data_IF_074821904141
#
_entry.id   IF_074821904141
#
_cell.length_a   1.000
_cell.length_b   1.000
_cell.length_c   1.000
_cell.angle_alpha   90.00
_cell.angle_beta   90.00
_cell.angle_gamma   90.00
#
_symmetry.space_group_name_H-M   'P 1'
#
loop_
_entity.id
_entity.type
_entity.pdbx_description
1 polymer ?
#
# COMPACT_ATOMS: atom_id res chain seq x y z
N UNK A 1 -9.93 16.61 13.20
CA UNK A 1 -9.03 16.92 12.44
C UNK A 1 -8.19 17.17 13.87
N UNK A 2 -8.57 18.32 14.51
CA UNK A 2 -7.39 19.12 15.49
C UNK A 2 -7.49 17.94 16.67
N UNK A 3 -8.27 17.43 16.86
CA UNK A 3 -8.76 16.05 18.35
C UNK A 3 -7.58 15.17 17.48
N UNK A 4 -7.34 14.32 16.31
CA UNK A 4 -6.40 13.69 15.98
C UNK A 4 -5.04 14.32 15.98
N UNK A 5 -5.01 15.16 15.56
CA UNK A 5 -3.54 15.88 15.66
C UNK A 5 -2.79 16.02 17.32
N UNK A 6 -3.80 16.29 18.16
CA UNK A 6 -3.41 16.69 19.04
C UNK A 6 -2.64 15.35 20.04
N UNK A 7 -3.36 14.25 19.68
CA UNK A 7 -1.96 13.22 19.79
C UNK A 7 -0.89 12.55 19.50
N UNK A 8 -0.11 13.93 18.85
CA UNK A 8 0.87 13.80 18.75
C UNK A 8 1.80 15.05 19.54
N UNK A 9 0.87 16.45 20.08
CA UNK A 9 1.65 17.39 20.25
C UNK A 9 2.69 17.53 21.45
N UNK A 10 2.47 16.35 22.32
CA UNK A 10 4.20 16.19 23.02
C UNK A 10 5.09 15.96 21.91
N UNK A 11 4.85 15.49 21.15
CA UNK A 11 6.32 14.96 20.07
C UNK A 11 6.85 16.41 19.42
N UNK A 12 6.15 17.29 19.86
CA UNK A 12 6.27 19.07 19.13
C UNK A 12 6.70 19.54 20.37
N UNK A 13 8.05 20.15 19.91
CA UNK A 13 8.16 21.16 21.40
C UNK A 13 7.77 22.63 21.02
N UNK A 14 7.52 23.18 19.89
CA UNK A 14 6.84 24.40 20.08
C UNK A 14 5.75 24.76 19.16
N UNK A 15 4.93 25.30 19.42
CA UNK A 15 3.62 25.99 19.19
C UNK A 15 3.84 25.98 16.76
N UNK A 16 4.88 26.67 16.57
CA UNK A 16 5.31 26.32 15.20
C UNK A 16 5.42 24.89 14.48
N UNK A 17 5.71 24.10 15.23
CA UNK A 17 5.72 22.56 14.86
C UNK A 17 4.67 22.26 15.02
N UNK A 18 3.71 22.29 16.24
CA UNK A 18 2.30 22.09 16.41
C UNK A 18 1.21 22.36 15.01
N UNK A 19 1.64 23.58 14.74
CA UNK A 19 0.73 24.33 13.50
C UNK A 19 1.32 23.71 12.08
N UNK A 20 2.54 23.18 12.53
CA UNK A 20 2.87 22.97 10.82
C UNK A 20 2.48 21.51 10.55
N UNK A 21 2.52 20.83 11.73
CA UNK A 21 2.05 19.35 11.63
C UNK A 21 0.23 19.54 11.08
N UNK A 22 0.05 20.53 11.81
CA UNK A 22 -1.51 20.58 11.48
C UNK A 22 -1.82 20.94 9.84
N UNK A 23 -1.38 22.21 9.93
CA UNK A 23 -1.16 22.56 8.47
C UNK A 23 -0.83 21.42 6.94
N UNK A 24 0.33 20.93 7.27
CA UNK A 24 0.55 20.11 6.67
C UNK A 24 -0.56 18.66 6.59
N UNK A 25 -1.03 18.25 7.65
CA UNK A 25 -1.75 17.45 7.11
C UNK A 25 -3.55 17.81 6.74
N UNK A 26 -3.57 18.96 6.78
CA UNK A 26 -4.90 19.79 6.26
C UNK A 26 -4.78 19.38 4.66
N UNK A 27 -3.67 20.07 4.70
CA UNK A 27 -2.92 20.74 2.83
C UNK A 27 -3.34 19.25 2.49
N UNK A 28 -2.71 18.34 2.55
CA UNK A 28 -2.70 16.50 2.82
C UNK A 28 -4.52 16.14 2.21
N UNK A 29 -4.82 16.26 3.14
CA UNK A 29 -6.05 15.99 3.12
C UNK A 29 -7.41 16.64 2.37
N UNK A 30 -7.03 18.05 1.99
CA UNK A 30 -7.69 18.65 1.58
C UNK A 30 -7.96 18.04 -0.52
N UNK A 31 -9.25 17.83 -0.63
CA UNK A 31 -9.09 17.62 -2.49
C UNK A 31 -8.27 17.94 -3.47
N UNK A 32 -7.97 16.90 -4.15
CA UNK A 32 -6.90 17.21 -5.36
C UNK A 32 -7.29 17.74 -6.45
N UNK A 33 -6.89 18.75 -6.06
CA UNK A 33 -7.70 19.85 -7.36
C UNK A 33 -6.36 20.37 -8.01
N UNK A 34 -5.17 20.36 -7.35
CA UNK A 34 -3.33 20.31 -7.49
C UNK A 34 -2.82 19.09 -6.71
N UNK A 35 -1.73 19.17 -7.53
CA UNK A 35 -0.55 18.34 -7.11
C UNK A 35 -0.10 18.72 -5.74
N UNK A 36 0.23 18.04 -4.63
CA UNK A 36 0.38 17.93 -3.16
C UNK A 36 1.56 18.24 -2.81
N UNK A 37 1.91 19.63 -3.29
CA UNK A 37 3.51 19.95 -3.19
C UNK A 37 3.33 20.65 -2.15
N UNK A 38 4.51 21.22 -1.60
CA UNK A 38 4.78 21.97 -0.02
C UNK A 38 3.95 23.46 -0.17
N UNK A 39 4.09 24.23 -2.08
CA UNK A 39 3.37 25.46 -2.30
C UNK A 39 1.66 25.31 -1.94
N UNK A 40 1.27 23.88 -2.76
CA UNK A 40 0.18 23.60 -2.38
C UNK A 40 -0.69 23.49 -1.20
N UNK A 41 0.35 22.57 -0.32
CA UNK A 41 -0.10 22.55 1.05
C UNK A 41 -0.77 23.94 1.79
N UNK A 42 0.14 25.08 1.29
CA UNK A 42 -0.13 26.34 1.96
C UNK A 42 -0.41 26.91 1.59
N UNK A 43 -1.65 26.34 0.74
CA UNK A 43 -3.02 27.11 -0.10
C UNK A 43 -2.09 28.06 -0.72
N UNK A 44 -0.49 28.17 -1.28
CA UNK A 44 -0.23 29.26 -2.38
C UNK A 44 -0.08 28.39 -3.93
N UNK A 45 -0.42 29.83 -4.93
CA UNK A 45 -0.42 29.45 -6.13
C UNK A 45 1.35 28.93 -6.55
N UNK A 46 1.21 27.47 -7.74
CA UNK A 46 2.23 27.62 -7.56
C UNK A 46 3.12 28.06 -8.08
N UNK A 47 4.41 28.60 -8.38
CA UNK A 47 5.22 29.69 -9.18
C UNK A 47 5.22 30.62 -8.43
N UNK A 48 3.76 31.15 -8.78
CA UNK A 48 3.94 32.85 -7.59
C UNK A 48 4.34 33.14 -6.78
N UNK A 49 3.31 31.92 -5.85
CA UNK A 49 3.27 31.76 -4.52
C UNK A 49 4.34 31.03 -3.86
N UNK A 50 5.24 30.83 -4.61
CA UNK A 50 6.31 29.34 -3.56
C UNK A 50 7.27 30.68 -2.74
N UNK A 51 7.13 31.59 -2.81
CA UNK A 51 8.02 32.75 -2.09
C UNK A 51 7.49 33.13 -0.62
N UNK A 52 5.61 32.72 -0.46
CA UNK A 52 5.26 33.27 0.27
C UNK A 52 5.24 32.62 1.72
N UNK A 53 5.30 33.91 3.07
CA UNK A 53 5.94 33.12 4.66
C UNK A 53 5.19 31.95 5.03
N UNK A 54 4.24 31.38 3.98
CA UNK A 54 3.15 30.23 4.56
C UNK A 54 4.02 28.86 4.29
N UNK A 55 4.67 29.12 3.13
CA UNK A 55 5.65 27.94 2.14
C UNK A 55 6.90 28.18 2.83
N UNK A 56 7.69 28.77 2.97
CA UNK A 56 9.00 29.12 3.76
C UNK A 56 8.21 28.02 5.26
N UNK A 57 7.39 28.42 6.08
CA UNK A 57 7.52 27.68 7.05
C UNK A 57 7.11 26.62 6.53
N UNK A 58 6.49 25.73 5.99
CA UNK A 58 5.99 24.27 5.54
C UNK A 58 7.54 23.76 5.44
N UNK A 59 8.20 24.33 4.64
CA UNK A 59 9.52 24.09 4.36
C UNK A 59 10.05 23.74 5.20
N UNK A 60 10.45 24.75 6.01
CA UNK A 60 11.51 24.88 7.22
C UNK A 60 10.92 23.48 8.08
N UNK A 61 9.37 23.62 8.46
CA UNK A 61 8.66 22.75 9.30
C UNK A 61 9.26 21.06 8.72
N UNK A 62 9.12 20.87 7.10
CA UNK A 62 9.26 19.19 6.73
C UNK A 62 11.04 19.00 6.70
N UNK A 63 12.09 20.30 6.42
CA UNK A 63 13.52 19.90 6.13
C UNK A 63 14.22 20.58 7.17
N UNK A 64 14.05 21.40 7.87
CA UNK A 64 14.94 21.49 9.56
C UNK A 64 14.34 21.62 10.61
N UNK A 65 13.33 22.09 11.01
CA UNK A 65 12.70 21.72 12.16
C UNK A 65 13.08 20.80 12.83
N UNK A 66 13.24 20.59 14.09
CA UNK A 66 14.05 19.18 15.43
C UNK A 66 12.64 18.38 15.81
N UNK A 67 12.17 17.76 15.25
CA UNK A 67 10.99 16.61 15.24
C UNK A 67 11.05 15.33 14.61
N UNK A 68 11.24 13.85 15.26
CA UNK A 68 11.65 12.89 14.58
C UNK A 68 10.45 12.00 13.92
N UNK A 69 10.67 11.41 12.92
CA UNK A 69 9.66 11.21 11.78
C UNK A 69 9.41 9.60 12.22
N UNK A 70 10.45 8.99 13.13
CA UNK A 70 9.99 7.53 13.44
C UNK A 70 9.85 7.73 14.92
N UNK A 71 9.35 9.08 15.80
CA UNK A 71 8.22 9.02 16.95
C UNK A 71 6.88 9.52 16.46
N UNK A 72 6.95 9.99 15.54
CA UNK A 72 6.01 10.03 14.82
C UNK A 72 5.13 9.28 14.43
N UNK A 73 5.99 8.21 13.57
CA UNK A 73 5.23 6.71 13.06
C UNK A 73 4.99 6.08 13.81
N UNK A 74 5.75 5.62 15.28
CA UNK A 74 5.40 4.91 16.58
C UNK A 74 4.23 5.46 17.23
N UNK A 75 4.06 6.86 17.63
CA UNK A 75 2.71 7.13 18.12
C UNK A 75 1.72 7.00 16.66
N UNK A 76 1.35 7.51 15.20
CA UNK A 76 0.64 6.88 14.70
C UNK A 76 0.62 5.32 14.78
N UNK A 77 1.13 4.34 15.19
CA UNK A 77 1.09 3.42 14.98
C UNK A 77 0.79 2.27 16.13
N UNK A 78 0.71 3.06 17.60
CA UNK A 78 0.31 2.75 18.94
C UNK A 78 -1.21 3.36 18.86
N UNK A 79 -1.51 4.74 18.06
CA UNK A 79 -3.16 4.95 18.22
C UNK A 79 -4.07 3.88 17.21
N UNK A 80 -3.20 3.47 16.05
CA UNK A 80 -4.00 2.10 15.20
C UNK A 80 -4.15 1.34 16.08
N UNK A 81 -2.89 0.94 16.63
CA UNK A 81 -3.03 -0.21 17.79
C UNK A 81 -4.16 -0.29 19.23
N UNK A 82 -4.50 1.00 19.32
CA UNK A 82 -5.47 1.09 20.11
C UNK A 82 -6.69 1.40 19.92
N UNK A 83 -7.17 1.21 18.17
CA UNK A 83 -8.54 1.14 17.89
C UNK A 83 -8.69 -0.22 17.82
N UNK A 84 -9.93 -0.81 18.54
CA UNK A 84 -10.08 -2.32 18.21
C UNK A 84 -10.32 -2.98 16.59
N UNK A 85 -11.04 -1.65 15.71
CA UNK A 85 -11.52 -2.42 14.07
C UNK A 85 -9.79 -1.61 13.52
N UNK A 86 -9.03 -1.62 14.13
CA UNK A 86 -7.50 -1.20 13.47
C UNK A 86 -6.29 -1.64 14.01
N UNK A 87 -6.94 -2.38 15.65
CA UNK A 87 -5.61 -3.21 15.95
C UNK A 87 -5.05 -4.73 15.47
N UNK A 88 -4.14 -4.81 15.15
CA UNK A 88 -3.53 -6.14 14.89
C UNK A 88 -3.88 -7.00 15.45
N UNK A 89 -4.01 -8.54 14.38
CA UNK A 89 -4.02 -9.59 15.20
C UNK A 89 -3.03 -10.79 14.45
N UNK A 90 -2.85 -11.90 14.84
CA UNK A 90 -2.08 -12.74 15.08
C UNK A 90 -2.55 -13.46 13.12
N UNK A 91 -3.84 -13.34 13.08
CA UNK A 91 -4.34 -13.72 11.58
C UNK A 91 -4.45 -12.86 10.74
N UNK A 92 -3.49 -11.61 10.72
CA UNK A 92 -3.28 -10.82 9.31
C UNK A 92 -1.84 -10.82 9.24
N UNK A 93 -1.54 -9.94 7.98
CA UNK A 93 -0.32 -10.40 7.24
C UNK A 93 0.56 -8.77 7.27
N UNK A 94 2.00 -8.91 7.19
CA UNK A 94 2.67 -7.98 6.56
C UNK A 94 2.93 -8.16 5.94
N UNK A 95 2.74 -7.12 4.21
CA UNK A 95 3.26 -7.17 3.60
C UNK A 95 4.49 -6.52 2.51
N UNK A 96 5.18 -6.92 2.28
CA UNK A 96 6.47 -5.95 1.81
C UNK A 96 6.39 -5.95 0.15
N UNK A 97 6.98 -4.49 -0.42
CA UNK A 97 6.76 -4.19 -1.31
C UNK A 97 7.72 -2.68 -1.45
N UNK A 98 8.01 -2.53 -2.78
CA UNK A 98 8.27 -1.28 -3.31
C UNK A 98 7.69 -0.31 -4.01
N UNK A 99 8.03 0.99 -3.68
CA UNK A 99 7.15 2.13 -4.56
C UNK A 99 8.46 2.93 -5.35
N UNK A 100 8.77 3.12 -6.66
CA UNK A 100 9.58 4.03 -7.50
C UNK A 100 8.61 4.94 -7.52
N UNK A 101 9.55 6.08 -7.79
CA UNK A 101 9.22 7.49 -7.67
C UNK A 101 10.05 8.43 -8.82
N UNK A 102 9.51 8.36 -10.06
CA UNK A 102 10.67 8.83 -10.94
C UNK A 102 11.18 10.56 -10.53
N UNK A 103 12.42 10.31 -10.49
CA UNK A 103 13.26 11.66 -10.60
C UNK A 103 13.89 12.28 -11.74
N UNK A 104 13.81 13.98 -12.27
CA UNK A 104 14.41 14.06 -13.40
C UNK A 104 16.14 14.85 -13.09
N UNK A 105 16.42 14.71 -11.89
CA UNK A 105 17.87 14.90 -11.36
C UNK A 105 18.66 14.43 -10.67
N UNK A 106 19.59 14.98 -10.53
CA UNK A 106 20.54 13.68 -9.33
C UNK A 106 20.94 14.30 -8.15
N UNK A 107 20.16 15.75 -7.91
CA UNK A 107 20.35 16.23 -6.29
C UNK A 107 19.35 16.26 -5.11
N UNK A 108 18.69 15.10 -5.86
CA UNK A 108 17.76 14.60 -4.60
C UNK A 108 18.44 13.20 -3.85
N UNK A 109 18.00 13.39 -2.17
CA UNK A 109 18.82 12.00 -2.22
C UNK A 109 18.21 10.55 -2.30
N UNK A 110 18.97 9.93 -1.86
CA UNK A 110 18.44 8.31 -2.56
C UNK A 110 18.51 8.40 -4.56
N UNK A 111 18.62 9.27 -5.05
CA UNK A 111 18.31 8.73 -6.90
C UNK A 111 19.08 8.12 -7.00
N UNK A 112 18.77 7.61 -7.96
CA UNK A 112 19.70 6.51 -9.03
C UNK A 112 19.00 5.60 -10.17
N UNK A 113 19.25 5.44 -11.30
CA UNK A 113 18.81 4.29 -11.92
C UNK A 113 18.71 3.60 -11.58
N UNK A 114 17.16 3.00 -11.18
CA UNK A 114 16.60 1.59 -10.80
C UNK A 114 15.37 1.14 -11.25
N UNK A 115 14.94 -0.15 -10.77
CA UNK A 115 14.12 -0.28 -11.57
C UNK A 115 12.52 0.08 -10.96
N UNK A 116 11.66 1.06 -11.58
CA UNK A 116 10.21 1.88 -11.37
C UNK A 116 9.25 0.99 -11.76
N UNK A 117 8.74 -0.25 -10.75
CA UNK A 117 7.64 -1.07 -11.05
C UNK A 117 6.42 -0.28 -11.95
N UNK A 118 6.21 0.73 -11.31
CA UNK A 118 4.54 2.16 -11.98
C UNK A 118 5.64 2.32 -13.69
N UNK A 119 6.64 2.58 -14.03
CA UNK A 119 7.18 2.69 -15.25
C UNK A 119 6.94 1.30 -15.99
N UNK A 120 7.24 0.24 -15.63
CA UNK A 120 7.93 -1.15 -16.13
C UNK A 120 9.42 -0.73 -16.76
N UNK A 121 10.29 -0.11 -15.68
CA UNK A 121 11.93 0.06 -16.83
C UNK A 121 12.52 0.63 -15.53
N UNK A 122 13.92 0.37 -15.81
CA UNK A 122 14.73 0.89 -15.06
C UNK A 122 15.12 2.54 -15.28
N UNK A 123 14.98 3.51 -14.79
CA UNK A 123 14.90 4.92 -15.06
C UNK A 123 15.51 5.62 -13.40
N UNK A 124 15.75 6.75 -13.59
CA UNK A 124 15.73 7.67 -12.53
C UNK A 124 14.85 8.32 -11.84
N UNK A 125 15.26 7.68 -10.57
CA UNK A 125 14.39 7.57 -9.29
C UNK A 125 14.29 7.67 -8.13
N UNK A 126 13.83 7.50 -6.98
CA UNK A 126 13.49 6.93 -5.32
C UNK A 126 12.73 5.91 -5.35
N UNK A 127 13.73 5.09 -5.27
CA UNK A 127 12.39 3.58 -4.54
C UNK A 127 12.51 3.63 -3.17
N UNK A 128 11.46 3.45 -2.55
CA UNK A 128 10.91 3.42 -0.92
C UNK A 128 10.62 1.88 -0.36
N UNK A 129 11.35 1.21 0.26
CA UNK A 129 10.36 0.12 0.64
C UNK A 129 9.47 0.18 1.84
N UNK A 130 8.42 -0.37 1.52
CA UNK A 130 7.43 -0.26 3.05
C UNK A 130 6.97 -1.61 2.99
N UNK A 131 6.42 -1.63 4.56
CA UNK A 131 5.93 -2.52 4.81
C UNK A 131 4.04 -2.15 4.70
N UNK A 132 3.21 -3.09 4.71
CA UNK A 132 1.56 -3.06 5.14
C UNK A 132 1.21 -3.77 5.96
N UNK A 133 0.34 -3.22 6.73
CA UNK A 133 -0.68 -4.73 7.81
C UNK A 133 -1.72 -4.25 6.84
N UNK A 134 -2.34 -5.60 6.82
CA UNK A 134 -3.76 -6.06 6.41
C UNK A 134 -4.32 -7.30 6.68
N UNK A 135 -5.72 -7.25 7.00
CA UNK A 135 -6.68 -8.49 7.62
C UNK A 135 -7.23 -8.56 6.33
N UNK A 136 -7.58 -7.73 5.33
CA UNK A 136 -8.27 -7.52 4.21
C UNK A 136 -9.43 -6.68 4.67
N UNK A 137 -9.63 -6.58 5.99
CA UNK A 137 -10.81 -5.53 6.43
C UNK A 137 -10.15 -4.44 6.53
N UNK A 138 -9.35 -4.45 6.92
CA UNK A 138 -8.79 -3.07 6.85
C UNK A 138 -7.02 -2.84 6.40
N UNK A 139 -6.36 -1.75 6.04
CA UNK A 139 -4.94 -2.10 5.74
C UNK A 139 -4.43 -1.00 5.71
N UNK A 140 -3.28 -1.15 6.17
CA UNK A 140 -2.26 0.73 6.72
C UNK A 140 -0.57 0.19 6.64
N UNK A 141 -0.20 1.68 5.87
CA UNK A 141 1.27 1.38 6.13
C UNK A 141 1.90 1.19 7.47
N UNK A 142 3.28 0.47 7.67
CA UNK A 142 3.70 0.28 9.01
C UNK A 142 4.79 1.19 9.02
N UNK A 143 5.69 0.61 7.52
CA UNK A 143 7.14 1.55 7.59
C UNK A 143 7.53 2.30 6.12
N UNK A 144 7.89 3.02 5.99
CA UNK A 144 8.47 3.42 4.47
C UNK A 144 9.76 3.79 4.54
N UNK A 145 10.81 3.70 4.17
CA UNK A 145 12.21 3.76 4.30
C UNK A 145 12.97 3.98 2.85
N UNK A 146 13.22 5.36 2.37
CA UNK A 146 14.38 5.16 1.08
C UNK A 146 14.88 4.12 0.94
N UNK A 147 15.29 3.34 -0.23
CA UNK A 147 16.46 2.76 -0.35
C UNK A 147 17.56 3.60 -0.90
N UNK A 148 18.92 3.33 -0.27
CA UNK A 148 19.86 4.21 -0.90
C UNK A 148 20.49 3.64 -1.66
N UNK A 149 20.95 3.43 -2.93
CA UNK A 149 21.77 3.35 -3.69
C UNK A 149 23.30 2.51 -3.69
N UNK A 150 23.87 1.87 -3.77
CA UNK A 150 25.47 1.45 -3.41
C UNK A 150 26.53 2.44 -3.79
N UNK A 151 25.98 3.73 -4.62
CA UNK A 151 26.75 4.89 -5.48
C UNK A 151 27.08 6.14 -4.36
N UNK A 152 26.02 5.78 -3.64
CA UNK A 152 26.03 7.29 -2.51
C UNK A 152 26.61 6.69 -1.05
N UNK A 153 27.75 5.72 -1.02
CA UNK A 153 28.27 5.31 0.30
C UNK A 153 29.86 4.94 -0.23
N UNK A 154 30.82 5.69 0.14
CA UNK A 154 32.22 5.47 0.18
C UNK A 154 32.88 3.94 -0.43
N UNK A 155 32.25 3.45 0.88
CA UNK A 155 32.74 1.84 0.02
C UNK A 155 31.65 0.51 -0.54
N UNK A 156 30.72 1.46 -1.42
CA UNK A 156 30.26 0.81 -2.44
C UNK A 156 29.09 -0.08 -1.65
N UNK A 157 29.17 -1.88 -2.39
CA UNK A 157 28.42 -2.57 -1.77
C UNK A 157 29.15 -3.00 -0.10
N UNK A 158 29.86 -2.66 -0.26
CA UNK A 158 30.94 -3.87 0.84
C UNK A 158 30.48 -2.16 2.48
N UNK A 159 30.22 -0.97 2.03
CA UNK A 159 29.85 -0.03 3.21
C UNK A 159 29.38 -0.95 4.25
N UNK A 160 29.60 -1.03 5.18
CA UNK A 160 28.81 -1.13 6.71
C UNK A 160 27.13 -0.79 6.87
N UNK A 161 27.16 0.19 6.04
CA UNK A 161 26.09 0.91 6.44
C UNK A 161 24.92 0.91 5.15
N UNK A 162 25.44 0.14 3.74
CA UNK A 162 24.75 0.09 2.85
C UNK A 162 24.25 -1.43 3.39
N UNK A 163 22.80 -1.13 3.16
CA UNK A 163 21.69 -2.39 3.13
C UNK A 163 20.83 -2.63 1.37
N UNK A 164 20.39 -4.00 1.01
CA UNK A 164 19.84 -4.20 0.12
C UNK A 164 18.78 -4.12 0.40
N UNK A 165 17.73 -3.99 -0.76
CA UNK A 165 16.12 -4.00 -0.35
C UNK A 165 15.90 -5.34 0.24
N UNK A 166 16.57 -6.56 -0.14
CA UNK A 166 15.47 -7.35 0.65
C UNK A 166 16.35 -7.22 2.42
N UNK A 167 17.39 -7.08 2.72
CA UNK A 167 17.83 -6.51 3.95
C UNK A 167 16.93 -5.42 4.60
N UNK A 168 16.64 -4.57 4.05
CA UNK A 168 15.62 -3.51 4.35
C UNK A 168 14.35 -3.60 4.76
N UNK A 169 13.77 -4.78 3.58
CA UNK A 169 12.92 -5.15 4.12
C UNK A 169 12.37 -6.36 5.03
N UNK A 170 13.54 -7.43 5.00
CA UNK A 170 13.18 -7.96 6.61
C UNK A 170 13.37 -7.27 7.96
N UNK A 171 14.29 -6.16 7.82
CA UNK A 171 14.60 -5.47 9.07
C UNK A 171 12.75 -4.54 9.02
N UNK A 172 12.52 -3.82 8.23
CA UNK A 172 10.79 -3.60 8.30
C UNK A 172 9.77 -4.41 8.49
N UNK A 173 9.89 -5.83 8.51
CA UNK A 173 9.24 -6.30 9.11
C UNK A 173 9.61 -7.19 10.41
N UNK A 174 10.49 -7.02 10.89
CA UNK A 174 10.73 -7.34 12.47
C UNK A 174 10.69 -6.20 13.10
N UNK A 175 10.65 -5.06 12.83
CA UNK A 175 10.24 -4.07 13.47
C UNK A 175 8.84 -3.47 13.38
N UNK A 176 8.41 -4.22 12.01
CA UNK A 176 6.66 -4.38 12.52
C UNK A 176 5.94 -5.71 13.67
N UNK A 177 6.95 -6.25 13.71
CA UNK A 177 6.33 -7.23 14.98
C UNK A 177 7.03 -6.74 16.55
N UNK A 178 7.92 -6.25 16.02
CA UNK A 178 8.25 -5.40 17.82
C UNK A 178 7.63 -4.57 17.89
N UNK A 179 7.38 -3.88 16.82
CA UNK A 179 5.87 -2.61 17.61
C UNK A 179 4.48 -3.55 17.57
N UNK A 180 4.35 -4.60 17.90
CA UNK A 180 3.07 -5.28 18.64
C UNK A 180 2.27 -5.53 17.20
N UNK A 181 2.59 -5.43 16.00
CA UNK A 181 2.05 -5.70 14.46
C UNK A 181 1.86 -7.21 14.66
N UNK A 182 0.91 -8.25 15.21
CA UNK A 182 0.98 -9.79 15.21
C UNK A 182 0.46 -10.23 13.93
N UNK A 183 1.01 -11.14 12.89
CA UNK A 183 0.79 -11.55 11.97
C UNK A 183 0.70 -13.08 11.63
N UNK A 184 0.28 -13.62 10.55
CA UNK A 184 0.48 -15.04 10.03
C UNK A 184 1.49 -15.23 9.92
N UNK A 185 1.66 -14.30 8.39
CA UNK A 185 3.23 -14.00 7.89
C UNK A 185 3.56 -13.20 7.18
N UNK A 186 4.76 -12.98 6.77
CA UNK A 186 5.41 -11.90 5.82
C UNK A 186 5.09 -12.22 4.97
N UNK A 187 4.73 -11.66 3.71
CA UNK A 187 3.63 -11.86 2.40
C UNK A 187 4.56 -10.67 1.81
N UNK A 188 5.18 -11.66 0.23
CA UNK A 188 6.29 -10.93 -0.42
C UNK A 188 6.45 -10.84 -1.77
N UNK A 189 7.04 -10.35 -2.63
CA UNK A 189 6.74 -10.76 -4.12
C UNK A 189 8.12 -11.35 -4.39
N UNK A 190 8.49 -11.97 -5.75
CA UNK A 190 9.41 -12.91 -6.00
C UNK A 190 11.02 -11.68 -6.04
N UNK A 191 10.81 -11.02 -5.81
CA UNK A 191 12.14 -9.87 -5.81
C UNK A 191 13.04 -9.83 -4.56
N UNK A 192 11.87 -10.32 -3.57
CA UNK A 192 12.86 -10.40 -2.61
C UNK A 192 12.93 -11.53 -1.76
N UNK A 193 12.71 -12.63 -2.71
CA UNK A 193 13.14 -13.96 -2.61
C UNK A 193 14.33 -13.88 -3.07
N UNK A 194 15.42 -13.23 -3.68
CA UNK A 194 16.28 -13.62 -4.35
C UNK A 194 17.85 -13.93 -3.42
N UNK A 195 17.77 -14.05 -1.67
CA UNK A 195 18.88 -14.29 -0.79
C UNK A 195 18.67 -14.86 0.37
N UNK A 196 19.37 -15.69 0.75
CA UNK A 196 19.23 -16.48 1.66
C UNK A 196 19.04 -15.80 3.04
N UNK A 197 19.53 -14.72 3.00
CA UNK A 197 20.24 -13.83 4.33
C UNK A 197 18.33 -13.24 4.59
N UNK A 198 17.46 -12.99 4.04
CA UNK A 198 16.73 -12.84 4.20
C UNK A 198 15.88 -13.60 4.69
N UNK A 199 15.29 -14.72 4.05
CA UNK A 199 14.44 -15.74 4.53
C UNK A 199 15.83 -16.32 6.25
N UNK A 200 16.99 -16.11 7.01
CA UNK A 200 17.42 -16.00 7.39
C UNK A 200 17.08 -15.22 8.73
N UNK A 201 17.12 -14.05 8.44
CA UNK A 201 16.56 -13.11 9.10
C UNK A 201 15.08 -12.92 9.73
N UNK A 202 14.34 -13.21 8.80
CA UNK A 202 12.53 -13.57 9.09
C UNK A 202 12.76 -14.80 10.02
N UNK A 203 13.60 -15.68 9.56
CA UNK A 203 13.67 -16.88 10.58
C UNK A 203 14.40 -17.01 11.83
N UNK A 204 14.96 -16.14 12.29
CA UNK A 204 16.11 -15.35 13.27
C UNK A 204 14.90 -14.60 14.44
N UNK A 205 14.42 -13.91 13.59
CA UNK A 205 12.80 -13.02 13.95
C UNK A 205 11.73 -13.71 14.60
N UNK A 206 11.66 -15.06 14.25
CA UNK A 206 10.70 -15.98 14.44
C UNK A 206 8.70 -15.73 13.78
N UNK A 207 9.41 -14.79 12.53
CA UNK A 207 8.35 -14.28 11.54
C UNK A 207 8.17 -15.96 9.98
N UNK A 208 6.57 -16.33 9.88
CA UNK A 208 6.65 -16.93 9.22
C UNK A 208 6.64 -16.22 8.04
N UNK A 209 6.55 -16.61 6.97
CA UNK A 209 6.54 -15.98 5.24
C UNK A 209 5.76 -16.92 4.45
N UNK A 210 5.23 -16.24 3.65
CA UNK A 210 4.77 -16.62 2.41
C UNK A 210 5.27 -15.71 1.22
N UNK A 211 6.15 -16.29 0.33
CA UNK A 211 6.61 -15.49 -0.58
C UNK A 211 6.48 -15.97 -2.07
N UNK A 212 6.42 -15.60 -3.14
CA UNK A 212 6.47 -15.67 -4.67
C UNK A 212 8.19 -16.27 -4.49
N UNK A 213 8.39 -16.71 -5.68
CA UNK A 213 9.44 -17.62 -6.71
C UNK A 213 8.99 -17.01 -8.20
N UNK A 214 10.88 -16.80 -8.59
CA UNK A 214 11.17 -16.81 -9.88
C UNK A 214 10.11 -18.28 -10.61
N UNK A 215 9.36 -18.18 -11.76
CA UNK A 215 8.95 -19.88 -11.93
C UNK A 215 10.36 -20.38 -12.46
N UNK A 216 11.42 -19.97 -13.09
CA UNK A 216 12.45 -20.46 -13.76
C UNK A 216 14.07 -20.15 -12.47
N UNK A 217 13.36 -19.84 -11.20
CA UNK A 217 15.08 -19.90 -10.48
C UNK A 217 14.98 -21.04 -10.37
N UNK A 218 16.16 -21.87 -10.95
CA UNK A 218 17.36 -22.56 -10.74
C UNK A 218 17.54 -23.23 -9.05
N UNK A 219 17.80 -24.52 -9.37
CA UNK A 219 17.93 -24.75 -7.87
C UNK A 219 18.73 -26.28 -8.28
N UNK A 220 19.97 -26.92 -7.74
CA UNK A 220 20.65 -27.77 -7.90
C UNK A 220 19.84 -29.09 -7.64
N UNK A 221 19.02 -29.97 -8.67
CA UNK A 221 18.80 -31.42 -8.43
C UNK A 221 19.36 -32.53 -8.93
N UNK A 222 19.34 -33.94 -8.84
CA UNK A 222 19.70 -35.06 -9.56
C UNK A 222 19.07 -34.68 -11.14
N UNK A 223 19.30 -35.89 -12.38
CA UNK A 223 19.27 -35.72 -13.79
C UNK A 223 17.44 -36.15 -13.14
N UNK A 224 16.45 -35.26 -14.28
CA UNK A 224 15.46 -36.03 -14.18
C UNK A 224 14.37 -35.52 -12.97
N UNK A 225 14.62 -35.14 -12.16
CA UNK A 225 14.32 -34.11 -11.25
C UNK A 225 14.01 -33.09 -11.77
N UNK A 226 13.33 -32.40 -11.04
CA UNK A 226 12.71 -30.85 -11.45
C UNK A 226 13.89 -29.99 -11.33
N UNK A 227 13.73 -29.07 -11.76
CA UNK A 227 15.24 -27.74 -11.46
C UNK A 227 14.74 -26.99 -11.34
N UNK A 228 13.44 -26.36 -11.25
CA UNK A 228 13.01 -24.84 -11.37
C UNK A 228 11.55 -25.00 -10.56
N UNK A 229 10.80 -24.11 -9.74
CA UNK A 229 9.08 -24.23 -9.46
C UNK A 229 8.47 -24.53 -10.60
N UNK A 230 8.61 -24.07 -12.20
CA UNK A 230 7.19 -24.83 -12.97
C UNK A 230 7.69 -25.95 -13.34
N UNK A 231 9.17 -26.73 -13.74
CA UNK A 231 9.29 -28.08 -13.69
C UNK A 231 8.70 -28.30 -12.81
N UNK A 232 8.24 -27.86 -11.51
CA UNK A 232 8.28 -28.93 -10.03
C UNK A 232 6.59 -28.74 -10.24
N UNK A 233 5.98 -27.58 -10.75
CA UNK A 233 4.60 -27.85 -10.98
C UNK A 233 4.09 -28.64 -12.13
N UNK A 234 5.21 -28.96 -13.27
CA UNK A 234 4.49 -29.81 -14.01
C UNK A 234 4.55 -31.52 -13.86
N UNK A 235 5.53 -31.78 -13.08
CA UNK A 235 5.56 -33.05 -12.25
C UNK A 235 4.37 -33.04 -11.47
N UNK A 236 3.44 -32.76 -11.02
CA UNK A 236 2.26 -33.18 -10.32
C UNK A 236 1.30 -33.40 -11.04
N UNK A 237 0.06 -34.47 -10.91
CA UNK A 237 -0.48 -35.05 -11.35
C UNK A 237 -1.47 -34.44 -11.22
N UNK A 238 -2.11 -33.75 -12.51
CA UNK A 238 -3.40 -33.87 -12.68
C UNK A 238 -3.96 -34.41 -14.05
N UNK A 239 -5.49 -34.83 -13.81
CA UNK A 239 -6.13 -34.82 -14.69
C UNK A 239 -7.08 -34.59 -15.05
N UNK A 240 -8.47 -34.12 -14.34
CA UNK A 240 -9.80 -33.29 -14.72
C UNK A 240 -9.95 -32.61 -13.85
N UNK A 241 -10.83 -31.80 -13.28
CA UNK A 241 -11.36 -31.40 -11.73
C UNK A 241 -12.42 -32.83 -11.00
N UNK A 242 -12.41 -33.59 -11.44
CA UNK A 242 -13.44 -34.28 -10.70
C UNK A 242 -12.32 -35.75 -10.40
N UNK A 243 -11.22 -35.49 -10.73
CA UNK A 243 -9.91 -36.57 -10.48
C UNK A 243 -8.54 -35.98 -10.73
N UNK A 244 -8.52 -34.92 -9.43
CA UNK A 244 -7.56 -33.75 -9.54
C UNK A 244 -6.13 -34.13 -9.10
N UNK A 245 -5.69 -35.26 -8.63
CA UNK A 245 -4.86 -35.73 -8.48
C UNK A 245 -3.95 -35.31 -7.46
N UNK A 246 -3.05 -34.72 -7.74
CA UNK A 246 -1.85 -34.02 -6.53
C UNK A 246 -2.28 -32.26 -6.08
N UNK A 247 -3.72 -32.05 -6.55
CA UNK A 247 -4.51 -30.90 -6.74
C UNK A 247 -5.53 -30.77 -5.53
N UNK A 248 -5.52 -29.52 -4.52
CA UNK A 248 -6.83 -29.41 -3.83
C UNK A 248 -7.60 -28.21 -4.76
N UNK A 249 -9.06 -27.98 -4.75
CA UNK A 249 -9.54 -27.04 -4.83
C UNK A 249 -9.58 -26.03 -3.88
N UNK A 250 -9.16 -24.76 -3.86
CA UNK A 250 -9.35 -23.80 -3.00
C UNK A 250 -10.15 -22.51 -3.49
N UNK A 251 -11.63 -22.48 -2.78
CA UNK A 251 -12.24 -20.91 -3.46
C UNK A 251 -11.94 -19.85 -2.77
N UNK A 252 -11.61 -19.22 -3.63
CA UNK A 252 -11.09 -17.30 -3.17
C UNK A 252 -12.72 -16.79 -3.40
N UNK A 253 -12.53 -15.99 -2.69
CA UNK A 253 -14.15 -14.88 -2.30
C UNK A 253 -13.13 -13.21 -2.30
N UNK A 254 -14.07 -12.47 -3.33
CA UNK A 254 -13.78 -11.32 -3.15
C UNK A 254 -14.91 -9.99 -3.13
N UNK A 255 -14.22 -9.20 -3.07
CA UNK A 255 -15.37 -7.99 -2.66
C UNK A 255 -16.54 -7.69 -2.91
N UNK A 256 -16.84 -7.73 -4.24
CA UNK A 256 -17.96 -7.56 -4.90
C UNK A 256 -18.72 -9.25 -4.84
N UNK A 257 -18.10 -9.84 -4.16
CA UNK A 257 -18.77 -10.99 -3.98
C UNK A 257 -18.85 -12.25 -4.93
N UNK A 258 -17.88 -12.31 -5.55
CA UNK A 258 -17.98 -13.21 -6.72
C UNK A 258 -16.73 -14.11 -5.57
N UNK A 259 -17.10 -15.79 -6.81
CA UNK A 259 -15.91 -16.54 -5.84
C UNK A 259 -15.18 -17.31 -7.21
N UNK A 260 -13.73 -17.20 -7.07
CA UNK A 260 -13.06 -18.33 -8.19
C UNK A 260 -12.71 -19.60 -7.17
N UNK A 261 -12.68 -20.38 -8.02
CA UNK A 261 -12.38 -21.99 -7.85
C UNK A 261 -10.46 -22.01 -8.46
N UNK A 262 -9.80 -21.57 -7.46
CA UNK A 262 -8.42 -22.27 -7.56
C UNK A 262 -7.58 -23.38 -7.53
N UNK A 263 -6.82 -24.10 -7.39
CA UNK A 263 -6.17 -25.00 -7.69
C UNK A 263 -4.69 -25.43 -6.59
N UNK A 264 -4.76 -25.79 -6.00
CA UNK A 264 -3.17 -25.34 -5.18
C UNK A 264 -2.70 -26.95 -5.04
N UNK A 265 -1.14 -27.01 -5.05
CA UNK A 265 -0.57 -28.63 -4.60
C UNK A 265 0.67 -28.36 -3.92
N UNK A 266 0.99 -29.05 -2.93
CA UNK A 266 2.31 -29.25 -2.23
C UNK A 266 3.52 -29.74 -3.81
N UNK A 267 4.57 -29.02 -4.38
CA UNK A 267 5.64 -29.17 -5.07
C UNK A 267 6.74 -29.95 -4.64
N UNK A 268 7.41 -30.81 -5.14
CA UNK A 268 9.11 -31.09 -4.25
C UNK A 268 9.93 -30.47 -5.54
N UNK A 269 10.98 -29.65 -4.82
CA UNK A 269 11.84 -29.04 -5.44
C UNK A 269 13.35 -28.80 -4.61
N UNK A 270 14.56 -29.32 -5.00
CA UNK A 270 15.72 -28.92 -4.37
C UNK A 270 15.63 -28.39 -2.59
N UNK A 271 14.99 -29.49 -1.67
CA UNK A 271 14.92 -28.81 -0.26
C UNK A 271 13.88 -28.68 0.07
N UNK A 272 12.77 -28.18 -0.77
CA UNK A 272 11.71 -27.99 -1.03
C UNK A 272 10.45 -28.80 -1.04
N UNK A 273 9.60 -29.32 -0.11
CA UNK A 273 8.15 -30.17 -0.17
C UNK A 273 7.89 -30.19 1.21
N UNK A 274 6.53 -30.80 0.93
CA UNK A 274 5.40 -30.78 2.46
C UNK A 274 6.26 -31.73 3.78
N UNK A 275 7.23 -32.12 3.67
CA UNK A 275 7.80 -32.87 4.67
C UNK A 275 9.07 -32.03 5.24
N UNK A 276 9.28 -30.95 4.20
CA UNK A 276 10.63 -29.94 4.84
C UNK A 276 9.77 -28.99 5.33
N UNK A 277 10.76 -28.24 6.10
CA UNK A 277 10.53 -26.92 7.34
C UNK A 277 10.29 -25.89 5.69
N UNK A 278 10.63 -26.05 4.55
CA UNK A 278 10.49 -24.90 3.67
C UNK A 278 9.66 -25.66 2.58
N UNK A 279 8.28 -25.48 1.89
CA UNK A 279 7.68 -25.82 0.95
C UNK A 279 7.34 -25.13 0.13
N UNK A 280 6.98 -25.64 -1.32
CA UNK A 280 6.83 -25.36 -2.42
C UNK A 280 5.15 -25.55 -2.65
N UNK A 281 4.53 -24.42 -2.36
CA UNK A 281 3.08 -24.62 -2.79
C UNK A 281 2.57 -23.72 -4.50
N UNK A 282 2.25 -24.65 -4.94
CA UNK A 282 1.50 -23.86 -5.95
C UNK A 282 0.40 -24.16 -6.15
N UNK A 283 -0.47 -22.34 -6.71
CA UNK A 283 -1.42 -22.34 -6.75
C UNK A 283 -1.99 -22.08 -8.30
N UNK A 284 -2.89 -22.06 -8.51
CA UNK A 284 -3.19 -21.70 -10.13
C UNK A 284 -4.91 -21.79 -10.27
N UNK A 285 -5.36 -20.87 -11.63
CA UNK A 285 -6.96 -21.58 -12.16
C UNK A 285 -7.13 -22.51 -12.89
N UNK A 286 -5.63 -22.87 -13.64
CA UNK A 286 -5.83 -23.92 -14.36
C UNK A 286 -4.30 -24.66 -14.61
N UNK A 287 -4.67 -26.07 -13.74
CA UNK A 287 -3.57 -26.74 -13.40
C UNK A 287 -2.29 -27.56 -14.92
N UNK A 288 -3.63 -27.51 -16.19
CA UNK A 288 -3.37 -28.37 -17.27
C UNK A 288 -2.21 -27.29 -17.95
N UNK A 289 -2.37 -26.26 -17.64
CA UNK A 289 -1.65 -24.93 -18.89
C UNK A 289 -0.70 -24.31 -18.05
N UNK A 290 -0.73 -24.03 -16.71
CA UNK A 290 -0.51 -23.31 -15.42
C UNK A 290 -0.17 -21.91 -16.17
N UNK A 291 -0.86 -21.39 -16.54
CA UNK A 291 -0.90 -20.09 -17.00
C UNK A 291 -0.17 -18.77 -15.90
N UNK A 292 0.76 -17.90 -16.92
CA UNK A 292 1.97 -17.15 -16.07
C UNK A 292 1.50 -16.21 -15.10
N UNK A 293 0.55 -15.72 -15.82
CA UNK A 293 -0.53 -14.43 -14.96
C UNK A 293 -1.14 -15.02 -14.01
N UNK A 294 -1.45 -16.26 -13.94
CA UNK A 294 -2.56 -17.09 -12.81
C UNK A 294 -2.08 -17.98 -12.21
N UNK A 295 -1.11 -17.88 -12.62
CA UNK A 295 0.21 -19.10 -11.51
C UNK A 295 1.13 -18.38 -10.35
N UNK A 296 1.25 -19.10 -9.35
CA UNK A 296 1.79 -18.77 -7.94
C UNK A 296 2.57 -19.52 -7.57
N UNK A 297 4.07 -19.64 -7.72
CA UNK A 297 4.77 -20.63 -6.73
C UNK A 297 5.39 -19.72 -5.49
N UNK A 298 5.26 -20.60 -4.54
CA UNK A 298 5.33 -20.39 -3.36
C UNK A 298 5.99 -20.21 -2.09
N UNK A 299 6.99 -20.02 -1.74
CA UNK A 299 7.91 -20.51 -1.14
C UNK A 299 7.40 -20.36 0.63
N UNK A 300 6.84 -21.20 1.30
CA UNK A 300 7.29 -20.90 3.04
C UNK A 300 7.20 -21.77 3.92
N UNK A 301 7.94 -21.56 5.12
CA UNK A 301 7.92 -22.14 6.35
C UNK A 301 6.63 -22.39 7.31
N UNK A 302 5.50 -22.24 6.98
CA UNK A 302 4.59 -23.29 7.22
C UNK A 302 4.38 -24.37 7.20
N UNK A 303 4.54 -25.41 8.26
CA UNK A 303 4.75 -26.38 8.08
C UNK A 303 3.56 -27.02 7.13
N UNK A 304 3.31 -28.04 6.89
CA UNK A 304 1.96 -28.63 6.68
C UNK A 304 1.71 -29.48 7.58
N UNK A 305 -0.04 -29.15 7.56
CA UNK A 305 -0.68 -30.04 8.91
C UNK A 305 -0.16 -31.36 9.08
N UNK A 306 0.25 -32.33 8.02
CA UNK A 306 0.20 -33.49 8.21
C UNK A 306 2.09 -33.80 8.24
N UNK A 307 2.63 -32.88 8.37
CA UNK A 307 4.67 -33.10 8.46
C UNK A 307 4.40 -33.42 9.49
N UNK A 308 5.75 -34.81 9.62
CA UNK A 308 6.45 -34.87 10.73
C UNK A 308 6.35 -34.07 11.79
N UNK A 309 7.53 -32.64 11.66
CA UNK A 309 8.60 -32.23 12.22
C UNK A 309 7.01 -30.61 12.27
N UNK A 310 5.31 -30.90 12.14
CA UNK A 310 4.80 -30.26 12.04
C UNK A 310 4.48 -29.06 13.78
N UNK A 311 4.62 -30.67 14.71
CA UNK A 311 4.57 -30.46 16.30
C UNK A 311 5.38 -29.24 16.83
N UNK A 312 6.90 -29.97 16.00
CA UNK A 312 7.93 -29.21 16.77
C UNK A 312 7.96 -27.94 16.33
N UNK A 313 7.25 -27.00 14.26
CA UNK A 313 7.11 -25.70 14.22
C UNK A 313 7.01 -25.09 15.11
N UNK A 314 8.18 -23.75 14.90
CA UNK A 314 7.62 -22.26 15.80
C UNK A 314 6.31 -21.84 15.67
N UNK A 315 5.13 -22.10 14.16
CA UNK A 315 4.53 -21.55 13.74
C UNK A 315 3.20 -22.49 13.57
N UNK A 316 2.14 -22.14 13.80
CA UNK A 316 0.94 -23.22 13.95
C UNK A 316 0.84 -23.81 11.80
N UNK A 317 0.76 -24.91 11.84
CA UNK A 317 0.79 -25.36 10.25
C UNK A 317 -0.17 -25.22 9.62
N UNK A 318 -0.28 -24.73 8.32
CA UNK A 318 -1.22 -24.14 7.73
C UNK A 318 -1.42 -24.84 6.10
N UNK A 319 -2.55 -25.44 6.19
CA UNK A 319 -3.14 -26.01 4.85
C UNK A 319 -2.96 -25.43 3.75
N UNK A 320 -3.49 -26.01 2.04
CA UNK A 320 -3.04 -25.00 0.74
C UNK A 320 -4.02 -23.93 1.03
N UNK A 321 -5.63 -24.18 1.34
CA UNK A 321 -6.36 -22.80 1.72
C UNK A 321 -5.74 -21.68 1.83
N UNK A 322 -5.44 -21.60 3.54
CA UNK A 322 -4.58 -20.64 3.95
C UNK A 322 -3.30 -19.84 3.56
N UNK A 323 -2.49 -20.78 2.99
CA UNK A 323 -1.38 -20.51 2.10
C UNK A 323 -1.92 -19.69 0.85
N UNK A 324 -2.83 -19.57 0.10
CA UNK A 324 -2.99 -19.27 -0.84
C UNK A 324 -4.15 -17.63 -0.52
N UNK A 325 -4.86 -17.70 0.79
CA UNK A 325 -5.57 -16.89 1.24
C UNK A 325 -4.41 -16.12 1.92
N UNK A 326 -3.18 -16.15 2.35
CA UNK A 326 -2.52 -15.19 2.62
C UNK A 326 -1.54 -14.93 1.85
N UNK A 327 -1.21 -15.35 0.95
CA UNK A 327 -1.05 -14.66 -0.28
C UNK A 327 -1.76 -13.45 -1.20
N UNK A 328 -2.93 -13.97 -1.49
CA UNK A 328 -4.13 -13.27 -1.67
C UNK A 328 -4.07 -12.11 -1.00
N UNK A 329 -3.66 -11.59 0.07
CA UNK A 329 -3.60 -10.53 0.74
C UNK A 329 -2.69 -9.51 0.15
N UNK A 330 -1.51 -10.41 -0.59
CA UNK A 330 -0.75 -9.01 -1.36
C UNK A 330 -1.34 -7.91 -2.14
N UNK A 331 -2.23 -7.88 -2.65
CA UNK A 331 -2.80 -7.04 -3.46
C UNK A 331 -2.65 -5.46 -2.61
N UNK A 332 -3.34 -5.83 -1.25
CA UNK A 332 -3.82 -4.64 -0.52
C UNK A 332 -2.60 -3.33 -0.37
N UNK A 333 -0.99 -4.30 -0.79
CA UNK A 333 -0.40 -3.16 -0.60
C UNK A 333 -0.11 -2.11 -1.80
N UNK A 334 -0.43 -2.92 -3.11
CA UNK A 334 -0.82 -2.04 -4.41
C UNK A 334 -2.14 -1.11 -4.28
N UNK A 335 -3.23 -1.31 -3.37
CA UNK A 335 -4.14 -0.70 -3.29
C UNK A 335 -3.45 0.54 -2.25
N UNK A 336 -3.14 0.62 -1.19
CA UNK A 336 -2.51 1.07 -0.33
C UNK A 336 -1.92 2.16 -0.93
N UNK A 337 -0.86 1.74 -1.86
CA UNK A 337 0.23 3.08 -2.59
C UNK A 337 -0.73 3.58 -4.11
N UNK A 338 -2.12 3.20 -4.35
CA UNK A 338 -2.81 3.88 -5.22
C UNK A 338 -3.32 4.94 -4.29
N UNK A 339 -4.27 4.79 -3.55
CA UNK A 339 -4.61 5.94 -2.58
C UNK A 339 -3.76 6.42 -1.50
N UNK A 340 -2.50 6.12 -1.65
CA UNK A 340 -1.50 7.45 -0.80
C UNK A 340 -0.98 8.18 -1.71
N UNK A 341 -0.43 7.63 -3.37
CA UNK A 341 0.14 8.09 -4.53
C UNK A 341 -1.32 9.20 -5.00
N UNK A 342 -2.27 8.73 -5.28
CA UNK A 342 -2.84 9.32 -6.44
C UNK A 342 -3.88 10.35 -5.49
N UNK A 343 -3.77 10.38 -3.75
CA UNK A 343 -4.52 10.95 -3.73
C UNK A 343 -3.81 12.09 -2.35
N UNK A 344 -2.85 11.03 -1.47
CA UNK A 344 -2.34 12.38 -0.64
C UNK A 344 -0.88 12.65 -0.77
N UNK A 345 -0.34 12.60 -2.09
CA UNK A 345 0.54 13.14 -2.59
C UNK A 345 1.48 12.21 -2.29
N UNK A 346 2.12 11.36 -1.79
CA UNK A 346 3.24 10.18 -2.15
C UNK A 346 4.21 10.93 -3.01
N UNK A 347 3.86 11.04 -3.85
CA UNK A 347 5.07 11.13 -5.39
C UNK A 347 5.12 12.67 -5.99
N UNK A 348 4.26 13.52 -5.04
CA UNK A 348 3.87 14.96 -5.32
C UNK A 348 5.50 16.05 -4.96
N UNK A 349 6.09 15.36 -3.38
CA UNK A 349 6.96 16.19 -3.29
C UNK A 349 7.65 16.55 -3.98
N UNK A 350 8.40 17.99 -3.56
CA UNK A 350 9.70 18.16 -4.49
C UNK A 350 10.93 18.80 -3.11
N UNK A 351 10.77 18.14 -2.48
CA UNK A 351 11.96 18.04 -1.46
C UNK A 351 13.33 17.35 -2.02
N UNK A 352 14.57 17.47 -1.34
CA UNK A 352 15.97 17.14 -1.38
C UNK A 352 16.32 16.44 -0.74
N UNK A 353 16.03 16.87 0.61
CA UNK A 353 17.33 15.57 1.73
C UNK A 353 16.39 14.64 2.28
N UNK A 354 16.97 13.81 2.45
CA UNK A 354 16.68 12.22 2.71
C UNK A 354 15.36 12.32 4.37
N UNK A 355 15.98 13.32 5.19
CA UNK A 355 15.26 14.04 6.17
C UNK A 355 13.97 14.12 6.00
N UNK A 356 13.79 15.16 4.82
CA UNK A 356 12.36 15.59 4.41
C UNK A 356 11.91 14.70 3.27
N UNK A 357 12.15 13.80 2.97
CA UNK A 357 11.21 12.73 2.23
C UNK A 357 10.56 11.80 3.13
N UNK A 358 11.75 11.07 4.30
CA UNK A 358 11.49 10.30 5.50
C UNK A 358 9.86 10.96 6.10
N UNK A 359 10.20 12.60 6.44
CA UNK A 359 8.93 13.23 7.06
C UNK A 359 8.08 13.58 5.83
N UNK A 360 7.89 13.72 4.66
CA UNK A 360 7.18 13.52 4.36
C UNK A 360 5.94 12.25 4.14
N UNK A 361 6.51 11.39 3.69
CA UNK A 361 6.29 10.10 3.96
C UNK A 361 5.71 9.87 5.23
N UNK A 362 5.99 10.08 6.22
CA UNK A 362 4.98 9.73 7.13
C UNK A 362 4.19 10.51 7.53
N UNK A 363 4.32 11.49 7.05
CA UNK A 363 3.13 12.60 6.77
C UNK A 363 2.43 11.81 5.97
N UNK A 364 2.28 11.88 5.05
CA UNK A 364 0.91 10.80 4.28
C UNK A 364 0.55 10.10 4.91
N UNK A 365 1.39 9.23 5.47
CA UNK A 365 0.63 7.77 6.64
C UNK A 365 -0.03 8.30 7.97
N UNK A 366 0.24 9.40 8.05
CA UNK A 366 -0.62 9.97 9.20
C UNK A 366 -1.71 10.74 8.68
N UNK A 367 -1.82 11.21 7.64
CA UNK A 367 -2.84 11.07 6.66
C UNK A 367 -3.82 10.11 6.54
N UNK A 368 -3.15 9.10 5.82
CA UNK A 368 -3.69 8.04 5.49
C UNK A 368 -4.45 6.97 7.22
N UNK A 369 -3.72 7.04 7.75
CA UNK A 369 -4.12 6.51 9.27
C UNK A 369 -5.19 7.94 9.86
N UNK A 370 -5.29 8.86 9.48
CA UNK A 370 -6.59 10.04 9.83
C UNK A 370 -7.77 9.37 9.03
N UNK A 371 -7.72 9.10 7.83
CA UNK A 371 -9.07 8.60 6.94
C UNK A 371 -9.40 7.31 7.65
N UNK A 372 -8.51 6.08 8.11
CA UNK A 372 -8.86 4.94 9.12
C UNK A 372 -10.08 5.48 10.22
N UNK A 373 -9.48 6.49 11.35
CA UNK A 373 -9.66 6.79 12.23
C UNK A 373 -11.41 7.82 12.44
N UNK A 374 -10.96 8.47 10.88
CA UNK A 374 -12.39 9.21 10.86
C UNK A 374 -13.40 8.28 10.05
N UNK A 375 -12.61 7.16 9.59
CA UNK A 375 -13.88 5.87 8.72
C UNK A 375 -14.64 5.09 9.78
N UNK A 376 -14.17 5.19 11.22
CA UNK A 376 -14.74 4.35 12.22
C UNK A 376 -15.43 4.81 13.60
N UNK A 377 -14.46 6.85 13.25
CA UNK A 377 -15.57 7.39 14.19
C UNK A 377 -17.12 7.09 14.00
N UNK A 378 -17.75 7.74 14.95
CA UNK A 378 -19.47 7.90 15.08
C UNK A 378 -19.54 9.22 14.42
N UNK A 379 -20.28 9.14 13.41
CA UNK A 379 -20.95 10.48 13.08
C UNK A 379 -21.35 10.92 14.09
N UNK A 380 -20.59 12.35 14.10
CA UNK A 380 -20.68 13.32 14.92
C UNK A 380 -21.84 13.87 14.86
N UNK A 381 -22.15 14.89 15.37
CA UNK A 381 -23.53 15.89 14.85
C UNK A 381 -23.16 16.84 13.30
N UNK A 382 -23.88 16.50 13.16
CA UNK A 382 -23.99 16.85 11.68
C UNK A 382 -24.41 18.54 11.68
N UNK A 383 -23.53 19.19 11.48
CA UNK A 383 -23.65 20.58 11.98
C UNK A 383 -24.67 21.27 11.04
N UNK A 384 -25.79 21.56 11.30
CA UNK A 384 -26.74 22.46 10.73
C UNK A 384 -26.59 23.19 10.20
N UNK A 385 -25.64 24.10 10.51
CA UNK A 385 -25.40 25.26 9.97
C UNK A 385 -24.49 25.26 8.81
N UNK A 386 -23.71 24.11 8.30
CA UNK A 386 -22.89 24.44 7.25
C UNK A 386 -23.85 25.00 6.31
N UNK A 387 -23.20 25.92 5.43
CA UNK A 387 -24.13 26.52 4.22
C UNK A 387 -24.10 25.35 3.33
N UNK A 388 -25.04 25.14 2.43
CA UNK A 388 -24.89 24.38 1.18
C UNK A 388 -24.55 25.00 0.52
N UNK A 389 -23.21 24.46 -0.40
CA UNK A 389 -22.61 24.99 -1.40
C UNK A 389 -23.26 25.35 -2.77
N UNK A 390 -24.31 24.88 -2.84
CA UNK A 390 -25.22 25.36 -4.30
C UNK A 390 -25.87 26.73 -4.13
N UNK A 391 -25.50 27.68 -4.93
CA UNK A 391 -26.16 28.89 -5.86
C UNK A 391 -27.61 28.57 -6.39
N UNK A 392 -28.44 29.17 -5.92
CA UNK A 392 -29.60 29.08 -6.56
C UNK A 392 -29.36 29.93 -8.01
N UNK A 393 -29.22 28.66 -8.45
CA UNK A 393 -29.27 29.65 -10.04
C UNK A 393 -30.83 30.07 -10.12
N UNK A 394 -31.69 30.91 -10.59
CA UNK A 394 -32.75 31.20 -10.90
C UNK A 394 -33.34 31.07 -12.09
N UNK A 395 -34.22 31.26 -12.63
CA UNK A 395 -34.76 30.10 -13.48
C UNK A 395 -34.56 30.43 -15.42
N UNK A 396 -34.09 29.43 -15.34
CA UNK A 396 -34.32 29.67 -17.48
C UNK A 396 -35.26 29.21 -17.86
N UNK A 397 -36.06 29.53 -19.18
CA UNK A 397 -37.14 29.51 -19.56
C UNK A 397 -37.03 27.45 -20.35
N UNK A 398 -37.68 26.83 -20.28
CA UNK A 398 -37.90 25.68 -21.27
C UNK A 398 -38.45 24.46 -21.30
N UNK A 399 -39.95 24.18 -21.47
CA UNK A 399 -40.89 23.80 -21.68
C UNK A 399 -40.28 22.35 -21.39
N UNK A 400 -41.00 21.19 -20.69
CA UNK A 400 -41.36 20.26 -20.24
C UNK A 400 -41.06 18.64 -21.31
N UNK A 401 -41.31 17.74 -21.08
CA UNK A 401 -42.13 16.86 -19.47
C UNK A 401 -41.78 16.00 -19.54
N UNK A 402 -42.49 15.88 -17.54
CA UNK A 402 -42.09 14.58 -16.96
C UNK A 402 -43.25 13.66 -17.16
N UNK A 403 -42.97 12.00 -17.40
CA UNK A 403 -43.25 11.20 -15.96
C UNK A 403 -42.41 10.18 -15.26
N UNK A 404 -43.06 9.04 -14.30
CA UNK A 404 -43.19 9.82 -12.92
C UNK A 404 -42.41 8.86 -11.99
N UNK A 405 -42.40 9.13 -10.73
CA UNK A 405 -41.84 8.00 -9.27
C UNK A 405 -42.34 7.15 -9.31
N UNK A 406 -41.69 5.97 -8.32
CA UNK A 406 -42.63 5.54 -7.66
C UNK A 406 -41.86 5.14 -6.54
N UNK A 407 -41.91 6.10 -4.93
CA UNK A 407 -43.10 5.08 -4.06
C UNK A 407 -42.55 4.22 -3.32
N UNK A 408 -42.56 4.63 -1.60
CA UNK A 408 -41.93 3.72 -1.14
C UNK A 408 -42.58 2.34 -0.46
N UNK A 409 -41.79 1.62 -0.14
CA UNK A 409 -42.28 0.35 0.38
C UNK A 409 -41.84 -0.02 1.03
N UNK A 410 -41.80 -0.24 2.85
CA UNK A 410 -40.80 -1.18 3.85
C UNK A 410 -41.39 -2.73 4.01
N UNK A 411 -40.14 -3.00 3.41
CA UNK A 411 -40.21 -4.61 4.63
C UNK A 411 -38.81 -5.42 4.72
N UNK A 412 -38.61 -5.91 5.81
CA UNK A 412 -37.67 -6.78 6.89
C UNK A 412 -37.25 -7.88 6.34
N UNK A 413 -36.28 -8.03 6.30
CA UNK A 413 -35.15 -9.65 5.68
C UNK A 413 -33.41 -9.97 6.28
N UNK A 414 -32.94 -10.86 7.20
CA UNK A 414 -32.11 -11.12 7.65
C UNK A 414 -30.97 -10.94 7.16
N UNK A 415 -29.98 -10.44 8.27
CA UNK A 415 -28.90 -11.07 8.13
C UNK A 415 -27.69 -11.28 6.94
N UNK A 416 -26.92 -10.38 6.43
CA UNK A 416 -25.67 -10.18 5.65
C UNK A 416 -24.57 -9.36 5.85
N UNK A 417 -23.61 -9.10 7.14
CA UNK A 417 -22.68 -8.23 7.27
C UNK A 417 -22.22 -7.56 6.41
N UNK A 418 -22.20 -6.02 6.23
CA UNK A 418 -21.52 -5.63 5.01
C UNK A 418 -20.83 -4.47 5.40
N UNK A 419 -19.63 -4.97 6.64
CA UNK A 419 -18.96 -4.02 6.41
C UNK A 419 -17.01 -3.96 5.77
N UNK A 420 -17.45 -3.41 4.40
CA UNK A 420 -15.52 -3.41 3.92
C UNK A 420 -15.42 -2.02 3.96
N UNK A 421 -14.80 -1.25 4.10
CA UNK A 421 -14.55 0.38 4.01
C UNK A 421 -13.89 0.92 2.78
N UNK A 422 -14.21 1.78 2.43
CA UNK A 422 -13.03 2.97 1.34
C UNK A 422 -12.86 3.79 2.20
N UNK A 423 -12.15 4.56 2.72
CA UNK A 423 -11.90 5.52 3.95
C UNK A 423 -12.25 6.62 3.28
N UNK A 424 -12.62 6.94 2.13
CA UNK A 424 -12.48 8.23 1.40
C UNK A 424 -13.88 8.64 1.31
N UNK A 425 -14.40 8.15 1.34
CA UNK A 425 -16.39 8.55 1.22
C UNK A 425 -16.68 9.70 2.78
N UNK A 426 -16.00 9.56 3.13
CA UNK A 426 -15.87 10.28 4.18
C UNK A 426 -15.14 11.57 4.96
N UNK A 427 -14.42 12.00 4.15
CA UNK A 427 -13.93 13.39 4.25
C UNK A 427 -14.09 14.16 3.78
N UNK A 428 -14.44 14.56 2.76
CA UNK A 428 -15.55 15.32 1.68
C UNK A 428 -15.91 16.48 2.18
N UNK A 429 -16.96 16.51 3.36
CA UNK A 429 -17.61 17.57 3.64
C UNK A 429 -16.97 17.93 5.13
N UNK A 430 -16.01 17.49 5.13
CA UNK A 430 -15.26 17.71 6.93
C UNK A 430 -14.57 19.27 6.61
N UNK A 431 -13.67 19.48 5.22
CA UNK A 431 -12.78 20.33 5.08
C UNK A 431 -13.50 21.77 4.96
N UNK A 432 -14.86 22.09 4.46
CA UNK A 432 -15.79 23.15 4.10
C UNK A 432 -15.95 24.24 4.91
N UNK A 433 -15.58 23.96 6.38
CA UNK A 433 -15.83 24.70 7.58
C UNK A 433 -14.64 25.77 7.95
N UNK A 434 -13.22 25.62 7.10
CA UNK A 434 -12.58 26.75 7.89
C UNK A 434 -12.10 27.66 6.98
N UNK A 435 -12.40 28.29 5.70
CA UNK A 435 -12.50 29.43 4.86
C UNK A 435 -13.11 30.93 5.26
N UNK A 436 -12.88 31.04 6.59
CA UNK A 436 -13.17 32.53 6.93
C UNK A 436 -12.09 33.58 6.69
N UNK A 437 -12.00 34.40 5.64
CA UNK A 437 -11.02 35.38 4.94
C UNK A 437 -9.88 34.99 4.04
N UNK A 438 -11.19 35.56 2.58
CA UNK A 438 -10.49 35.37 1.63
C UNK A 438 -10.40 36.47 0.37
N UNK A 439 -10.07 37.52 -0.04
CA UNK A 439 -11.14 38.56 -0.88
C UNK A 439 -11.20 38.25 -1.91
N UNK A 440 -12.28 38.40 -3.25
CA UNK A 440 -12.97 38.37 -4.04
C UNK A 440 -12.41 38.28 -5.45
N UNK A 441 -13.06 37.23 -5.79
CA UNK A 441 -12.45 36.80 -7.61
C UNK A 441 -12.65 38.44 -8.65
N UNK A 442 -11.72 38.43 -9.29
CA UNK A 442 -11.88 39.32 -10.59
C UNK A 442 -11.60 38.25 -11.75
N UNK A 443 -12.23 39.34 -12.64
CA UNK A 443 -12.47 38.60 -14.36
C UNK A 443 -11.10 38.16 -14.78
N UNK A 444 -11.48 37.07 -15.46
CA UNK A 444 -10.37 36.56 -17.07
C UNK A 444 -10.36 37.71 -18.09
N UNK A 445 -9.37 37.67 -18.40
CA UNK A 445 -8.57 38.63 -19.53
C UNK A 445 -8.15 37.92 -20.56
N UNK A 446 -8.04 38.01 -22.14
CA UNK A 446 -8.20 36.26 -22.95
C UNK A 446 -6.41 36.86 -22.98
N UNK A 447 -5.19 35.61 -23.30
CA UNK A 447 -4.38 35.21 -24.15
C UNK A 447 -4.10 34.14 -24.26
N UNK A 448 -4.24 34.21 -25.64
CA UNK A 448 -3.81 32.89 -26.77
C UNK A 448 -2.10 32.86 -26.89
N UNK A 449 -2.23 31.48 -26.79
CA UNK A 449 -0.47 31.02 -27.02
C UNK A 449 -0.93 29.51 -26.83
N UNK A 450 -1.19 28.55 -27.87
CA UNK A 450 -1.07 27.48 -28.11
C UNK A 450 0.14 27.04 -28.20
N UNK A 451 0.42 25.37 -27.05
CA UNK A 451 1.20 24.76 -27.24
C UNK A 451 0.79 23.66 -27.82
N UNK A 452 0.85 22.92 -29.09
CA UNK A 452 0.35 21.98 -30.02
C UNK A 452 0.39 20.36 -28.83
N UNK A 453 -0.37 19.58 -27.88
CA UNK A 453 -0.55 18.56 -27.26
C UNK A 453 -0.77 17.81 -28.39
N UNK A 454 -0.19 16.51 -29.57
CA UNK A 454 -0.89 15.80 -29.91
C UNK A 454 -1.93 15.22 -29.19
N UNK A 455 -3.25 14.76 -29.61
CA UNK A 455 -3.87 13.88 -29.69
C UNK A 455 -3.90 13.00 -29.94
N UNK A 456 -3.55 11.88 -28.79
CA UNK A 456 -3.41 10.32 -29.32
C UNK A 456 -5.27 10.09 -29.02
N UNK A 457 -5.19 9.13 -30.78
CA UNK A 457 -6.41 8.24 -30.57
C UNK A 457 -6.65 7.57 -29.81
N UNK A 458 -7.95 6.93 -29.16
CA UNK A 458 -8.04 5.77 -28.47
C UNK A 458 -7.50 4.56 -29.17
N UNK A 459 -7.36 3.87 -28.05
CA UNK A 459 -6.56 2.21 -28.73
C UNK A 459 -8.06 1.32 -28.53
N UNK A 460 -8.43 0.51 -29.48
CA UNK A 460 -9.34 -0.35 -29.22
C UNK A 460 -9.22 -1.39 -27.84
N UNK A 461 -10.33 -1.65 -27.66
CA UNK A 461 -10.60 -2.11 -26.00
C UNK A 461 -10.62 -3.43 -25.81
N UNK A 462 -9.16 -4.09 -25.54
CA UNK A 462 -8.97 -5.56 -25.31
C UNK A 462 -7.71 -5.75 -25.10
N UNK A 463 -7.53 -6.26 -23.80
CA UNK A 463 -6.03 -6.09 -23.12
C UNK A 463 -5.82 -4.81 -21.55
N UNK A 464 -6.86 -5.53 -20.69
CA UNK A 464 -6.40 -5.50 -19.24
C UNK A 464 -7.49 -5.90 -18.58
N UNK A 465 -8.02 -7.21 -17.85
CA UNK A 465 -8.43 -7.77 -17.27
C UNK A 465 -8.06 -7.06 -15.96
N UNK A 466 -8.41 -6.02 -15.31
CA UNK A 466 -8.12 -5.68 -13.69
C UNK A 466 -9.14 -5.14 -13.63
N UNK A 467 -10.54 -5.46 -13.14
CA UNK A 467 -11.70 -4.82 -12.18
C UNK A 467 -11.60 -5.71 -10.86
#
# INVERSE_FOLDING_TARGET
MEEYAARFDDLFFSLAQRRGFREYLTGLLAPRERNKTITCLAGAEPVAGAGTPGVQRLQFFLSESPWEAEQVNDRRLELLRGQSVTAPHDGGVIVIDDSGDRKAGTATANVGRQWLGRLGKTDNGIVTVTTVWTDGRVYYPLHATPYTPAHHFARARSDPAFRTKPQLAAALAVRGKEAGFGCRAVVADCAYSVSDDWYLALRAAGLAYVVALKPHRGTWAPVGQPHTPVDAAHALTWKNADHPGDWTPVERHFRDGHTETWWAADARLGGYGPDSPCRLVVATTDPATLPEKATWHLATNLSHPDAPHAATSPHPPADLAEIVRLYGLRPWIEQSYKQVKDELGWADFQVRSDRAIRRHQTLVNCAFSFCWDQWFAPPGPVDAAAPDPCPNEGPERGLSPVPPAPTALLAQGLTGDPFLACPRRHSQPMVASLDGQGPTLRTPGPDRRSHHRTRHRPLPPDLTNYR
#
